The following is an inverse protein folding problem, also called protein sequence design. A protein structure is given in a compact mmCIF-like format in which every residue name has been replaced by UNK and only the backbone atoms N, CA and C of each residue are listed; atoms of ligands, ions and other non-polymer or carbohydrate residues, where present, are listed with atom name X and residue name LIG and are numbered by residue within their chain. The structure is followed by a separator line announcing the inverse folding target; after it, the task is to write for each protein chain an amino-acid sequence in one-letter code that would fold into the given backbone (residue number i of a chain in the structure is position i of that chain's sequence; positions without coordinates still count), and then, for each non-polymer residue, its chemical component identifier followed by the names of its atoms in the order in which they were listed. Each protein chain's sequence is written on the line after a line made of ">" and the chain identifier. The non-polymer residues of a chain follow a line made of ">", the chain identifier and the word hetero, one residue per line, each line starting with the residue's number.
data_IF_577323510152
#
_entry.id   IF_577323510152
#
_cell.length_a   1.000
_cell.length_b   1.000
_cell.length_c   1.000
_cell.angle_alpha   90.00
_cell.angle_beta   90.00
_cell.angle_gamma   90.00
#
_symmetry.space_group_name_H-M   'P 1'
#
loop_
_entity.id
_entity.type
_entity.pdbx_description
1 polymer ?
#
# COMPACT_ATOMS: atom_id res chain seq x y z
N UNK A 1 -30.69 7.03 -23.33
CA UNK A 1 -29.38 7.36 -22.53
C UNK A 1 -29.23 8.91 -23.15
N UNK A 2 -29.41 9.82 -22.77
CA UNK A 2 -29.65 11.11 -23.32
C UNK A 2 -29.58 12.25 -21.83
N UNK A 3 -29.83 11.62 -20.78
CA UNK A 3 -30.29 12.60 -19.88
C UNK A 3 -29.72 12.43 -18.71
N UNK A 4 -28.13 12.19 -17.96
CA UNK A 4 -27.19 12.75 -17.47
C UNK A 4 -25.91 13.61 -17.68
N UNK A 5 -26.05 14.04 -19.01
CA UNK A 5 -24.77 14.26 -19.07
C UNK A 5 -25.34 15.86 -19.16
N UNK A 6 -26.35 16.22 -18.77
CA UNK A 6 -26.91 17.96 -18.78
C UNK A 6 -26.52 18.12 -16.95
N UNK A 7 -26.80 17.14 -16.29
CA UNK A 7 -27.08 17.66 -14.79
C UNK A 7 -25.73 17.99 -14.88
N UNK A 8 -24.70 17.23 -14.39
CA UNK A 8 -23.00 17.55 -14.30
C UNK A 8 -22.67 18.72 -14.54
N UNK A 9 -23.18 19.72 -16.39
CA UNK A 9 -22.48 20.60 -16.53
C UNK A 9 -23.56 21.74 -16.00
N UNK A 10 -24.20 21.96 -15.32
CA UNK A 10 -25.26 22.30 -14.42
C UNK A 10 -24.71 22.67 -13.19
N UNK A 11 -24.28 21.85 -12.39
CA UNK A 11 -23.62 22.34 -11.35
C UNK A 11 -21.87 22.77 -11.09
N UNK A 12 -21.81 23.11 -12.43
CA UNK A 12 -20.49 23.48 -12.88
C UNK A 12 -20.45 25.01 -13.27
N UNK A 13 -21.72 25.49 -13.41
CA UNK A 13 -22.26 26.56 -13.99
C UNK A 13 -22.13 27.95 -12.67
N UNK A 14 -22.61 27.35 -11.72
CA UNK A 14 -22.67 28.03 -10.34
C UNK A 14 -21.81 28.27 -9.55
N UNK A 15 -21.00 28.81 -9.34
CA UNK A 15 -19.34 28.81 -8.33
C UNK A 15 -17.98 28.93 -8.66
N UNK A 16 -17.69 28.33 -10.47
CA UNK A 16 -16.52 29.12 -10.10
C UNK A 16 -16.10 30.19 -10.08
N UNK A 17 -15.34 30.36 -8.81
CA UNK A 17 -14.30 31.12 -8.47
C UNK A 17 -13.13 31.15 -9.43
N UNK A 18 -12.33 32.10 -10.28
CA UNK A 18 -11.99 32.36 -11.68
C UNK A 18 -10.57 30.97 -10.88
N UNK A 19 -10.06 30.67 -11.72
CA UNK A 19 -9.49 29.38 -11.92
C UNK A 19 -8.24 30.29 -11.16
N UNK A 20 -7.31 29.90 -9.99
CA UNK A 20 -6.53 30.89 -9.43
C UNK A 20 -5.21 30.75 -10.78
N UNK A 21 -4.71 31.84 -10.72
CA UNK A 21 -3.29 32.82 -11.32
C UNK A 21 -2.41 31.67 -11.48
N UNK A 22 -2.54 31.14 -12.21
CA UNK A 22 -0.98 29.92 -13.23
C UNK A 22 0.32 30.98 -12.34
N UNK A 23 1.14 30.55 -11.14
CA UNK A 23 2.55 30.79 -11.22
C UNK A 23 3.32 29.77 -11.77
N UNK A 24 4.54 30.09 -12.08
CA UNK A 24 5.61 29.35 -12.60
C UNK A 24 6.13 28.74 -11.66
N UNK A 25 6.35 27.91 -11.06
CA UNK A 25 7.57 27.36 -9.85
C UNK A 25 8.57 26.34 -10.32
N UNK A 26 9.55 25.79 -9.94
CA UNK A 26 10.39 25.37 -10.02
C UNK A 26 9.86 23.77 -9.54
N UNK A 27 10.29 22.83 -10.17
CA UNK A 27 10.19 21.25 -9.96
C UNK A 27 10.05 20.97 -8.23
N UNK A 28 11.57 21.95 -8.09
CA UNK A 28 12.02 21.75 -6.17
C UNK A 28 10.38 22.67 -5.30
N UNK A 29 9.89 23.77 -5.72
CA UNK A 29 8.68 24.40 -4.86
C UNK A 29 7.83 23.60 -5.27
N UNK A 30 7.05 22.65 -6.23
CA UNK A 30 6.08 21.83 -6.71
C UNK A 30 5.97 21.13 -5.61
N UNK A 31 7.37 19.77 -5.57
CA UNK A 31 7.23 19.12 -4.79
C UNK A 31 7.59 19.22 -3.32
N UNK A 32 8.14 20.51 -3.13
CA UNK A 32 7.82 20.78 -1.33
C UNK A 32 6.18 21.44 -0.92
N UNK A 33 5.02 21.20 -1.97
CA UNK A 33 3.67 21.37 -1.51
C UNK A 33 3.00 20.16 -1.94
N UNK A 34 3.37 19.00 -1.97
CA UNK A 34 3.04 17.77 -2.74
C UNK A 34 2.38 16.61 -1.63
N UNK A 35 3.95 16.64 -0.67
CA UNK A 35 3.69 15.51 0.61
C UNK A 35 3.37 15.42 1.81
N UNK A 36 1.50 14.46 2.00
CA UNK A 36 1.88 13.39 1.30
C UNK A 36 0.94 13.10 0.28
N UNK A 37 0.94 12.53 -0.56
CA UNK A 37 0.26 12.37 -1.62
C UNK A 37 -1.05 11.06 -1.73
N UNK A 38 -1.97 11.02 -2.42
CA UNK A 38 -3.03 9.47 -2.21
C UNK A 38 -3.62 9.60 -3.57
N UNK A 39 -3.15 8.11 -3.97
CA UNK A 39 -3.85 7.80 -5.37
C UNK A 39 -5.35 7.18 -5.83
N UNK A 40 -5.85 7.49 -6.27
CA UNK A 40 -7.53 7.21 -7.19
C UNK A 40 -7.35 6.35 -7.66
N UNK A 41 -6.44 4.77 -7.27
CA UNK A 41 -6.18 4.03 -7.99
C UNK A 41 -7.82 3.17 -8.67
N UNK A 42 -7.35 2.00 -9.61
CA UNK A 42 -8.67 1.65 -9.95
C UNK A 42 -10.22 2.11 -10.33
N UNK A 43 -9.62 3.50 -10.33
CA UNK A 43 -11.20 4.72 -10.89
C UNK A 43 -11.35 4.58 -12.44
N UNK A 44 -10.20 5.59 -13.03
CA UNK A 44 -10.26 5.71 -14.56
C UNK A 44 -9.03 4.74 -15.39
N UNK A 45 -7.74 4.08 -14.68
CA UNK A 45 -6.80 3.45 -14.55
C UNK A 45 -7.12 1.93 -15.13
N UNK A 46 -8.38 1.68 -15.40
CA UNK A 46 -8.45 0.21 -15.25
C UNK A 46 -9.00 0.17 -16.81
N UNK A 47 -8.88 -0.94 -17.52
CA UNK A 47 -9.50 -1.66 -18.46
C UNK A 47 -10.77 -3.06 -18.29
N UNK A 48 -11.95 -2.91 -19.62
CA UNK A 48 -12.28 -2.01 -20.89
C UNK A 48 -12.91 -0.97 -19.63
N UNK A 49 -13.01 -1.35 -18.28
CA UNK A 49 -14.02 -0.02 -17.35
C UNK A 49 -12.87 -0.34 -16.25
N UNK A 50 -13.39 0.07 -14.57
CA UNK A 50 -12.75 0.41 -13.88
C UNK A 50 -12.64 -1.08 -13.23
N UNK A 51 -11.25 -1.70 -12.96
CA UNK A 51 -10.77 -2.97 -12.57
C UNK A 51 -9.70 -3.76 -13.45
N UNK A 52 -9.18 -3.49 -14.51
CA UNK A 52 -8.38 -4.10 -15.96
C UNK A 52 -6.98 -3.34 -16.21
N UNK A 53 -5.79 -4.05 -16.17
CA UNK A 53 -4.70 -3.49 -16.01
C UNK A 53 -4.16 -3.96 -17.34
N UNK A 54 -3.60 -2.93 -18.63
CA UNK A 54 -2.41 -3.13 -19.00
C UNK A 54 -1.37 -2.54 -19.42
N UNK A 55 -0.16 -2.78 -18.81
CA UNK A 55 0.72 -1.92 -18.83
C UNK A 55 1.48 -1.91 -19.96
N UNK A 56 1.75 -0.55 -20.52
CA UNK A 56 2.89 -0.36 -22.32
C UNK A 56 3.83 -1.19 -22.29
N UNK A 57 4.47 -1.90 -23.01
CA UNK A 57 5.67 -2.79 -23.80
C UNK A 57 6.30 -2.12 -23.99
N UNK A 58 7.89 -1.91 -23.91
CA UNK A 58 8.78 -1.36 -25.07
C UNK A 58 9.48 -1.83 -25.75
N UNK A 59 9.24 -3.34 -25.88
CA UNK A 59 9.91 -4.17 -26.76
C UNK A 59 9.22 -4.06 -28.00
N UNK A 60 9.64 -4.53 -28.66
CA UNK A 60 8.46 -4.81 -30.36
C UNK A 60 9.33 -4.56 -31.29
N UNK A 61 8.72 -5.07 -32.84
CA UNK A 61 9.87 -4.43 -34.21
C UNK A 61 9.38 -3.10 -34.10
N UNK A 62 10.52 -2.89 -35.39
CA UNK A 62 10.49 -0.83 -35.21
C UNK A 62 9.04 -0.93 -36.09
N UNK A 63 8.71 -1.33 -36.68
CA UNK A 63 6.86 -1.00 -36.73
C UNK A 63 5.89 -0.96 -36.16
N UNK A 64 6.22 -1.88 -35.05
CA UNK A 64 4.90 -1.76 -33.40
C UNK A 64 5.75 -0.62 -33.35
N UNK A 65 6.66 -0.62 -32.25
CA UNK A 65 7.03 0.56 -31.73
C UNK A 65 6.72 2.32 -32.31
N UNK A 66 7.31 2.22 -32.90
CA UNK A 66 6.94 3.51 -34.18
C UNK A 66 5.27 3.67 -34.50
N UNK A 67 4.27 2.91 -34.28
CA UNK A 67 2.67 3.10 -34.48
C UNK A 67 2.38 3.00 -32.82
N UNK A 68 3.44 2.38 -32.14
CA UNK A 68 2.75 2.71 -30.52
C UNK A 68 3.39 4.25 -30.10
N UNK A 69 4.47 4.92 -30.52
CA UNK A 69 4.74 6.26 -30.73
C UNK A 69 3.87 7.23 -30.96
N UNK A 70 3.43 6.93 -31.88
CA UNK A 70 2.94 7.66 -32.99
C UNK A 70 1.09 7.92 -32.30
N UNK A 71 0.66 6.46 -31.58
CA UNK A 71 -0.27 6.79 -30.69
C UNK A 71 -0.19 7.55 -29.59
N UNK A 72 0.86 7.37 -28.82
CA UNK A 72 1.24 8.00 -27.56
C UNK A 72 1.11 10.06 -27.91
N UNK A 73 1.96 9.82 -29.21
CA UNK A 73 2.26 11.10 -29.12
C UNK A 73 1.17 11.86 -29.58
N UNK A 74 -0.35 11.52 -30.08
CA UNK A 74 -1.87 11.85 -30.65
C UNK A 74 -2.47 12.04 -29.18
N UNK A 75 -2.33 11.02 -28.17
CA UNK A 75 -3.00 11.03 -27.43
C UNK A 75 -2.40 12.11 -26.20
N UNK A 76 -1.08 12.76 -26.09
CA UNK A 76 -0.35 13.66 -25.13
C UNK A 76 -0.73 15.15 -26.01
N UNK A 77 -1.02 15.28 -27.26
CA UNK A 77 -1.29 16.37 -28.07
C UNK A 77 -2.57 16.51 -27.62
N UNK A 78 -3.77 15.92 -27.29
CA UNK A 78 -4.67 16.10 -26.71
C UNK A 78 -4.91 15.93 -25.61
N UNK A 79 -4.18 15.24 -24.77
CA UNK A 79 -4.53 15.94 -22.92
C UNK A 79 -3.62 16.78 -22.79
N UNK A 80 -3.12 17.31 -23.51
CA UNK A 80 -2.02 18.49 -23.01
C UNK A 80 -2.46 19.84 -23.76
N UNK A 81 -3.47 19.63 -24.73
CA UNK A 81 -3.87 20.58 -25.26
C UNK A 81 -5.55 21.30 -24.61
N UNK A 82 -6.02 19.87 -23.97
CA UNK A 82 -7.52 19.90 -23.70
C UNK A 82 -6.50 20.75 -21.92
N UNK A 83 -5.97 20.39 -21.27
CA UNK A 83 -5.47 20.74 -19.83
C UNK A 83 -4.47 21.99 -19.78
N UNK A 84 -4.58 22.61 -20.89
CA UNK A 84 -3.08 23.34 -21.50
C UNK A 84 -3.28 24.82 -20.05
N UNK A 85 -4.14 25.28 -19.88
CA UNK A 85 -5.17 26.54 -19.03
C UNK A 85 -4.91 26.35 -17.27
N UNK A 86 -5.15 24.44 -17.14
CA UNK A 86 -5.03 24.53 -15.67
C UNK A 86 -3.84 24.99 -15.14
N UNK A 87 -3.80 25.57 -13.56
CA UNK A 87 -2.84 25.77 -12.50
C UNK A 87 -1.53 25.42 -12.99
N UNK A 88 -0.71 25.57 -11.84
CA UNK A 88 0.31 25.13 -11.97
C UNK A 88 0.37 23.89 -10.60
N UNK A 89 -0.79 22.99 -10.09
CA UNK A 89 -1.30 21.83 -8.90
C UNK A 89 -1.32 20.97 -9.91
N UNK A 90 -1.53 20.97 -11.15
CA UNK A 90 -1.73 19.90 -11.84
C UNK A 90 -0.35 19.60 -12.52
N UNK A 91 0.21 18.33 -12.69
CA UNK A 91 1.13 18.04 -13.30
C UNK A 91 0.91 16.48 -14.05
N UNK A 92 1.80 16.61 -15.29
CA UNK A 92 1.62 15.28 -16.13
C UNK A 92 2.85 13.79 -15.73
N UNK A 93 2.39 13.23 -15.52
CA UNK A 93 3.52 11.89 -15.85
C UNK A 93 3.24 11.56 -16.78
N UNK A 94 4.46 11.23 -17.83
CA UNK A 94 4.49 10.33 -18.86
C UNK A 94 3.69 9.36 -19.62
N UNK A 95 3.97 8.50 -18.60
CA UNK A 95 3.41 6.79 -18.84
C UNK A 95 3.67 6.07 -17.21
N UNK A 96 2.58 5.26 -16.91
CA UNK A 96 2.89 4.27 -15.68
C UNK A 96 3.31 2.99 -16.04
N UNK A 97 4.45 2.38 -15.60
CA UNK A 97 5.44 1.33 -15.15
C UNK A 97 5.35 0.63 -16.61
N UNK A 98 5.99 1.24 -17.60
CA UNK A 98 6.94 0.61 -18.95
C UNK A 98 7.41 -0.30 -18.85
N UNK A 99 6.78 -1.12 -19.37
CA UNK A 99 7.57 -2.47 -19.32
C UNK A 99 8.26 -3.08 -20.47
N UNK A 100 9.71 -3.32 -19.42
CA UNK A 100 10.77 -3.41 -20.19
C UNK A 100 12.09 -4.22 -19.67
N UNK A 101 12.86 -4.92 -19.60
CA UNK A 101 14.30 -5.59 -19.01
C UNK A 101 15.59 -5.25 -19.69
N UNK A 102 15.89 -4.42 -20.69
CA UNK A 102 16.98 -3.97 -21.09
C UNK A 102 17.59 -2.86 -21.54
N UNK A 103 18.71 -2.42 -21.77
CA UNK A 103 18.84 -1.09 -21.81
C UNK A 103 18.03 -0.69 -22.92
N UNK A 104 18.24 -0.77 -24.07
CA UNK A 104 17.42 -0.88 -25.68
C UNK A 104 16.12 -0.25 -25.75
N UNK A 105 15.19 -1.55 -24.21
CA UNK A 105 13.98 -1.10 -23.65
C UNK A 105 14.11 0.48 -23.22
N UNK A 106 15.28 0.58 -22.32
CA UNK A 106 15.01 1.79 -21.45
C UNK A 106 15.56 3.03 -22.32
N UNK A 107 16.13 2.97 -23.98
CA UNK A 107 16.38 3.72 -24.58
C UNK A 107 15.31 4.61 -25.68
N UNK A 108 13.88 3.20 -26.19
CA UNK A 108 12.70 3.67 -26.00
C UNK A 108 12.04 4.62 -25.41
N UNK A 109 11.86 4.42 -24.00
CA UNK A 109 11.73 5.05 -22.82
C UNK A 109 12.08 6.36 -22.73
N UNK A 110 13.62 6.13 -22.75
CA UNK A 110 13.99 7.85 -22.79
C UNK A 110 13.65 8.60 -23.96
N UNK A 111 13.35 8.38 -25.03
CA UNK A 111 12.94 8.36 -26.24
C UNK A 111 11.54 9.01 -25.86
N UNK A 112 10.51 8.16 -25.54
CA UNK A 112 9.41 8.55 -25.14
C UNK A 112 9.23 9.68 -24.20
N UNK A 113 10.03 9.88 -23.16
CA UNK A 113 10.08 10.95 -22.57
C UNK A 113 10.14 12.11 -23.10
N UNK A 114 11.23 12.34 -23.46
CA UNK A 114 11.43 13.28 -24.81
C UNK A 114 10.71 13.83 -25.53
N UNK A 115 10.05 13.01 -26.34
CA UNK A 115 8.70 13.06 -27.27
C UNK A 115 7.68 13.73 -26.14
N UNK A 116 7.44 13.13 -25.12
CA UNK A 116 6.31 13.64 -24.28
C UNK A 116 6.61 15.32 -23.63
N UNK A 117 8.25 15.58 -23.00
CA UNK A 117 8.35 16.26 -22.95
C UNK A 117 8.53 17.82 -24.10
N UNK A 118 8.43 17.67 -25.14
CA UNK A 118 8.46 18.31 -26.47
C UNK A 118 7.05 18.69 -26.61
N UNK A 119 6.14 17.49 -26.44
CA UNK A 119 4.67 17.62 -27.00
C UNK A 119 3.96 18.54 -26.11
N UNK A 120 4.05 18.24 -24.82
CA UNK A 120 3.60 18.99 -23.52
C UNK A 120 4.10 20.82 -23.83
N UNK A 121 5.17 20.84 -23.84
CA UNK A 121 5.70 22.42 -24.18
C UNK A 121 5.40 23.05 -25.47
N UNK A 122 5.09 22.23 -26.42
CA UNK A 122 4.30 22.99 -27.32
C UNK A 122 3.04 23.27 -27.38
N UNK A 123 2.04 22.83 -26.82
CA UNK A 123 0.46 22.92 -26.78
C UNK A 123 0.12 24.68 -26.21
N UNK A 124 1.68 25.05 -25.31
CA UNK A 124 0.76 27.11 -25.40
C UNK A 124 -0.08 26.54 -24.04
N UNK A 125 -0.69 27.81 -23.28
CA UNK A 125 -1.19 28.01 -21.90
C UNK A 125 0.08 28.02 -21.35
N UNK A 126 -0.09 27.13 -20.25
CA UNK A 126 0.91 27.07 -18.80
C UNK A 126 1.42 25.77 -18.89
N UNK A 127 1.31 25.50 -20.01
CA UNK A 127 1.95 24.21 -20.52
C UNK A 127 3.83 24.11 -20.46
N UNK A 128 4.35 25.36 -21.39
CA UNK A 128 6.03 25.71 -20.89
C UNK A 128 6.44 25.27 -20.12
N UNK A 129 5.63 25.81 -18.97
CA UNK A 129 6.24 26.17 -17.68
C UNK A 129 5.72 24.95 -16.54
N UNK A 130 4.78 24.15 -17.04
CA UNK A 130 4.46 23.41 -16.12
C UNK A 130 5.45 21.88 -15.88
N UNK A 131 5.58 21.49 -14.31
CA UNK A 131 6.38 20.51 -14.17
C UNK A 131 6.06 19.37 -14.52
N UNK A 132 6.48 18.13 -15.05
CA UNK A 132 6.51 16.77 -15.65
C UNK A 132 7.08 15.83 -15.08
N UNK A 133 6.45 14.97 -14.55
CA UNK A 133 7.03 13.69 -14.15
C UNK A 133 7.35 12.97 -14.94
N UNK A 134 8.73 12.29 -14.82
CA UNK A 134 9.78 11.07 -16.21
C UNK A 134 9.75 9.83 -15.28
N UNK A 135 8.92 8.33 -15.34
CA UNK A 135 9.10 7.11 -15.22
C UNK A 135 10.70 6.67 -15.82
N UNK A 136 11.25 5.88 -15.02
CA UNK A 136 12.37 4.68 -15.69
C UNK A 136 11.66 3.58 -15.81
N UNK A 137 12.13 2.84 -16.32
CA UNK A 137 11.39 1.50 -16.68
C UNK A 137 10.75 0.48 -15.69
N UNK A 138 9.34 -0.14 -16.02
CA UNK A 138 8.78 -0.23 -14.90
C UNK A 138 8.13 0.20 -13.35
N UNK A 139 8.59 1.39 -13.54
CA UNK A 139 8.85 2.55 -12.54
C UNK A 139 9.82 1.87 -11.45
N UNK A 140 10.42 1.14 -11.98
CA UNK A 140 12.15 0.41 -10.84
C UNK A 140 12.62 0.98 -10.32
N UNK A 141 13.56 1.38 -9.39
CA UNK A 141 14.75 2.04 -8.88
C UNK A 141 15.62 1.72 -9.43
N UNK A 142 15.95 0.12 -9.23
CA UNK A 142 17.22 0.09 -10.13
C UNK A 142 17.40 0.38 -11.42
N UNK A 143 16.56 0.02 -12.18
CA UNK A 143 16.31 0.72 -13.49
C UNK A 143 16.36 1.89 -14.02
N UNK A 144 15.49 2.67 -13.20
CA UNK A 144 16.06 4.12 -12.95
C UNK A 144 17.03 4.57 -13.00
N UNK A 145 17.68 4.35 -11.57
CA UNK A 145 18.87 4.60 -11.47
C UNK A 145 20.26 3.94 -12.50
N UNK A 146 20.05 3.02 -13.15
CA UNK A 146 20.79 2.02 -14.04
C UNK A 146 20.69 2.71 -15.77
N UNK A 147 19.72 3.29 -16.03
CA UNK A 147 19.08 3.42 -17.61
C UNK A 147 18.71 4.72 -18.00
N UNK A 148 17.89 5.19 -17.10
CA UNK A 148 17.50 7.12 -16.98
C UNK A 148 18.46 7.67 -17.44
N UNK A 149 18.26 8.16 -18.73
CA UNK A 149 19.02 9.68 -19.33
C UNK A 149 17.99 10.83 -19.15
N UNK A 150 18.59 11.46 -18.49
CA UNK A 150 18.58 13.23 -18.23
C UNK A 150 18.57 13.82 -19.08
N UNK A 151 17.12 14.70 -19.82
CA UNK A 151 16.85 15.44 -21.07
C UNK A 151 17.16 16.77 -20.49
N UNK A 152 18.43 16.73 -21.32
CA UNK A 152 19.56 17.80 -20.45
C UNK A 152 19.23 18.97 -22.03
N UNK A 153 18.30 19.31 -22.57
CA UNK A 153 17.98 20.10 -23.65
C UNK A 153 16.65 20.50 -22.78
N UNK A 154 16.29 20.65 -21.78
CA UNK A 154 15.08 20.81 -20.70
C UNK A 154 16.33 21.28 -19.12
N UNK A 155 15.96 22.71 -18.73
CA UNK A 155 15.92 23.21 -17.51
C UNK A 155 15.48 21.61 -16.13
N UNK A 156 16.62 21.38 -15.37
CA UNK A 156 16.08 20.30 -14.13
C UNK A 156 15.21 20.67 -13.45
N UNK A 157 14.39 22.29 -13.41
CA UNK A 157 13.89 23.22 -12.51
C UNK A 157 12.36 23.00 -13.06
N UNK A 158 12.09 22.07 -14.31
CA UNK A 158 10.86 21.92 -14.63
C UNK A 158 10.23 20.31 -15.36
N UNK A 159 11.37 19.13 -14.72
CA UNK A 159 11.07 17.74 -14.65
C UNK A 159 11.52 17.33 -13.61
N UNK A 160 10.42 16.22 -13.48
CA UNK A 160 11.30 15.55 -12.12
C UNK A 160 11.23 13.78 -12.58
N UNK A 161 11.79 13.18 -11.77
CA UNK A 161 12.05 11.44 -11.62
C UNK A 161 10.68 10.94 -10.86
N UNK A 162 10.99 9.55 -11.15
CA UNK A 162 10.05 8.79 -10.53
C UNK A 162 10.32 7.25 -10.26
N UNK A 163 9.31 6.69 -9.46
CA UNK A 163 9.66 5.21 -9.49
C UNK A 163 8.48 4.94 -8.02
N UNK A 164 8.09 3.63 -8.37
CA UNK A 164 6.96 2.53 -7.45
C UNK A 164 8.21 1.92 -6.25
N UNK A 165 7.39 1.78 -4.96
CA UNK A 165 7.97 0.85 -3.93
C UNK A 165 7.09 0.10 -3.37
N UNK A 166 6.98 -0.82 -3.42
CA UNK A 166 6.29 -1.98 -2.76
C UNK A 166 7.36 -3.44 -2.25
N UNK A 167 8.52 -2.61 -1.62
CA UNK A 167 9.36 -3.74 -1.12
C UNK A 167 9.28 -3.77 0.30
N UNK A 168 9.22 -4.86 1.14
CA UNK A 168 9.46 -6.47 -0.02
C UNK A 168 8.14 -7.07 -0.51
N UNK A 169 8.00 -7.51 -1.76
CA UNK A 169 6.90 -7.42 -2.60
C UNK A 169 6.16 -8.96 -1.48
N UNK A 170 6.73 -9.87 -0.90
CA UNK A 170 6.28 -11.26 -0.42
C UNK A 170 5.48 -10.72 1.02
N UNK A 171 5.97 -9.57 1.62
CA UNK A 171 5.45 -8.72 2.87
C UNK A 171 4.07 -7.64 1.86
N UNK A 172 3.93 -7.37 1.20
CA UNK A 172 3.51 -5.89 0.69
C UNK A 172 2.16 -6.34 0.39
N UNK A 173 2.33 -7.78 -0.24
CA UNK A 173 1.30 -8.27 -0.98
C UNK A 173 0.74 -9.52 -0.25
N UNK A 174 0.78 -9.27 0.64
CA UNK A 174 1.37 -11.12 1.62
C UNK A 174 1.17 -12.09 0.89
N UNK A 175 2.41 -12.36 0.02
CA UNK A 175 2.57 -13.74 -0.81
C UNK A 175 3.10 -14.70 0.30
N UNK A 176 3.35 -15.92 -0.16
CA UNK A 176 3.70 -17.40 0.74
C UNK A 176 3.78 -16.86 2.23
N UNK A 177 2.53 -16.17 2.48
CA UNK A 177 2.21 -16.06 4.29
C UNK A 177 3.44 -15.04 4.70
N UNK A 178 4.17 -13.81 4.56
CA UNK A 178 4.72 -12.99 5.03
C UNK A 178 3.92 -12.08 5.47
N UNK A 179 3.12 -12.14 6.41
CA UNK A 179 2.08 -11.51 7.30
C UNK A 179 3.05 -9.94 8.13
N UNK A 180 4.41 -10.40 8.58
CA UNK A 180 5.04 -9.59 9.21
C UNK A 180 6.04 -8.95 8.57
N UNK A 181 6.92 -7.90 9.19
CA UNK A 181 7.95 -6.96 8.83
C UNK A 181 8.30 -6.19 9.70
N UNK A 182 9.52 -5.69 10.16
CA UNK A 182 10.14 -4.70 10.67
C UNK A 182 11.28 -5.05 11.64
N UNK A 183 12.43 -6.12 11.14
CA UNK A 183 13.62 -5.85 11.60
C UNK A 183 14.15 -4.82 11.36
N UNK A 184 15.39 -4.59 11.88
CA UNK A 184 16.66 -3.80 12.01
C UNK A 184 17.02 -4.08 10.25
N UNK A 185 17.03 -5.10 9.79
CA UNK A 185 17.22 -5.51 8.75
C UNK A 185 16.41 -5.05 7.31
N UNK A 186 15.26 -5.22 7.66
CA UNK A 186 14.60 -4.99 6.78
C UNK A 186 14.49 -3.33 6.89
N UNK A 187 14.62 -2.25 8.06
CA UNK A 187 14.61 -1.01 7.68
C UNK A 187 15.91 -0.61 7.15
N UNK A 188 16.88 -1.17 7.70
CA UNK A 188 18.39 -0.93 6.76
C UNK A 188 17.72 -1.00 5.10
N UNK A 189 17.20 -2.27 4.62
CA UNK A 189 17.24 -2.38 2.92
C UNK A 189 15.98 -1.00 2.06
N UNK A 190 15.31 -0.62 3.00
CA UNK A 190 14.80 0.44 2.72
C UNK A 190 15.71 1.84 2.76
N UNK A 191 16.21 2.06 3.80
CA UNK A 191 17.19 2.74 3.72
C UNK A 191 18.46 3.15 2.73
N UNK A 192 18.57 1.96 2.43
CA UNK A 192 19.83 1.87 1.51
C UNK A 192 19.18 1.84 -0.46
N UNK A 193 18.11 1.16 -0.29
CA UNK A 193 17.39 1.69 -1.55
C UNK A 193 17.25 3.36 -1.61
N UNK A 194 16.33 3.89 -1.22
CA UNK A 194 16.19 5.29 -1.02
C UNK A 194 17.40 6.31 -1.39
N UNK A 195 18.78 5.59 -0.31
CA UNK A 195 19.76 6.49 -0.12
C UNK A 195 20.36 6.57 -1.94
N UNK A 196 20.33 5.45 -2.45
CA UNK A 196 20.76 4.67 -3.72
C UNK A 196 19.96 5.76 -5.05
N UNK A 197 18.90 6.01 -4.44
CA UNK A 197 18.01 6.69 -5.81
C UNK A 197 18.27 8.12 -5.58
N UNK A 198 18.56 8.90 -4.19
CA UNK A 198 18.98 10.09 -4.03
C UNK A 198 20.17 10.49 -4.70
N UNK A 199 20.87 9.37 -4.53
CA UNK A 199 22.34 9.89 -4.91
C UNK A 199 22.90 9.71 -6.59
N UNK A 200 21.91 8.90 -7.01
CA UNK A 200 21.35 9.59 -8.97
C UNK A 200 21.18 10.90 -9.26
N UNK A 201 20.48 11.17 -8.59
CA UNK A 201 19.28 12.27 -8.88
C UNK A 201 19.56 13.96 -8.08
N UNK A 202 19.48 14.74 -8.88
CA UNK A 202 19.59 15.86 -8.21
C UNK A 202 18.33 17.07 -8.60
N UNK A 203 17.21 16.11 -9.19
CA UNK A 203 16.20 16.64 -9.48
C UNK A 203 14.87 16.02 -8.54
N UNK A 204 13.70 16.63 -7.77
CA UNK A 204 12.86 16.37 -7.31
C UNK A 204 12.59 14.56 -7.72
N UNK A 205 12.54 13.90 -6.51
CA UNK A 205 11.86 12.71 -6.70
C UNK A 205 10.60 12.49 -6.15
N UNK A 206 9.52 11.63 -7.01
CA UNK A 206 8.40 10.64 -6.17
C UNK A 206 8.62 9.56 -6.29
N UNK A 207 7.72 9.50 -5.36
CA UNK A 207 7.83 7.67 -5.37
C UNK A 207 6.14 7.48 -5.68
N UNK A 208 6.00 7.54 -7.20
CA UNK A 208 4.79 7.33 -7.45
C UNK A 208 3.66 6.41 -7.39
N UNK A 209 4.16 5.96 -6.60
CA UNK A 209 3.21 4.53 -5.82
C UNK A 209 3.88 4.04 -4.24
N UNK A 210 3.32 3.21 -3.69
CA UNK A 210 3.68 2.83 -2.47
C UNK A 210 2.96 2.34 -1.92
N UNK A 211 2.57 1.15 -1.30
CA UNK A 211 1.58 0.82 -0.42
C UNK A 211 2.45 -1.06 -0.11
N UNK A 212 0.95 -1.62 0.55
CA UNK A 212 0.77 -2.98 0.71
C UNK A 212 -0.26 -3.18 0.97
N UNK A 213 -0.94 -4.30 0.35
CA UNK A 213 -2.59 -5.21 1.15
C UNK A 213 -2.83 -4.68 2.24
N UNK A 214 -4.41 -4.94 2.74
CA UNK A 214 -5.07 -4.23 3.64
C UNK A 214 -4.44 -4.77 5.13
N UNK A 215 -4.39 -3.32 5.79
CA UNK A 215 -3.44 -3.64 6.84
C UNK A 215 -4.79 -4.00 8.01
N UNK A 216 -4.24 -5.18 9.08
CA UNK A 216 -4.84 -5.70 9.64
C UNK A 216 -6.04 -6.93 9.22
N UNK A 217 -6.13 -6.97 7.64
CA UNK A 217 -6.61 -8.06 7.00
C UNK A 217 -5.90 -8.81 6.04
N UNK A 218 -5.22 -8.25 5.77
CA UNK A 218 -4.17 -9.02 4.53
C UNK A 218 -2.71 -9.24 5.59
N UNK A 219 -2.52 -8.14 6.20
CA UNK A 219 -0.97 -8.59 7.03
C UNK A 219 -1.48 -7.88 8.15
N UNK A 220 -0.26 -8.01 9.12
CA UNK A 220 -0.68 -7.77 10.49
C UNK A 220 -0.44 -6.14 11.07
N UNK A 221 -1.39 -5.47 11.70
CA UNK A 221 -1.71 -4.26 11.88
C UNK A 221 -0.48 -3.49 12.19
N UNK A 222 0.54 -3.96 13.30
CA UNK A 222 1.73 -3.25 13.51
C UNK A 222 2.59 -3.82 12.72
N UNK A 223 3.02 -4.92 12.02
CA UNK A 223 4.12 -4.58 10.76
C UNK A 223 3.72 -4.05 9.41
N UNK A 224 2.27 -3.72 9.20
CA UNK A 224 1.71 -2.58 8.27
C UNK A 224 2.42 -0.76 8.86
N UNK A 225 2.11 -0.97 10.12
CA UNK A 225 2.34 0.44 10.81
C UNK A 225 3.91 1.05 10.70
N UNK A 226 4.45 -0.08 11.61
CA UNK A 226 5.91 -0.06 11.05
C UNK A 226 6.21 0.08 9.54
N UNK A 227 6.22 -0.73 8.95
CA UNK A 227 5.69 -0.40 7.79
C UNK A 227 6.09 0.73 6.16
N UNK A 228 4.72 1.75 7.08
CA UNK A 228 4.50 3.02 6.45
C UNK A 228 5.27 3.87 7.52
N UNK A 229 5.27 3.78 8.37
CA UNK A 229 6.22 4.52 9.25
C UNK A 229 7.98 4.82 8.62
N UNK A 230 8.46 3.76 8.54
CA UNK A 230 9.08 3.60 8.32
C UNK A 230 9.93 4.24 6.62
N UNK A 231 8.76 3.68 6.04
CA UNK A 231 8.99 3.89 4.45
C UNK A 231 8.66 5.83 4.12
N UNK A 232 7.55 6.39 4.81
CA UNK A 232 7.83 7.28 4.37
C UNK A 232 8.21 8.35 5.28
N UNK A 233 8.76 8.15 6.95
CA UNK A 233 10.33 9.23 7.46
C UNK A 233 11.06 8.49 6.28
N UNK A 234 11.90 7.46 5.75
CA UNK A 234 12.86 7.54 4.67
C UNK A 234 12.49 8.43 3.74
N UNK A 235 11.30 8.37 3.18
CA UNK A 235 11.22 9.19 1.78
C UNK A 235 11.50 10.52 1.88
N UNK A 236 10.95 11.12 3.41
CA UNK A 236 11.37 12.75 3.55
C UNK A 236 12.91 12.72 4.19
N UNK A 237 13.44 11.91 4.63
CA UNK A 237 15.02 12.22 5.21
C UNK A 237 15.65 12.41 3.88
N UNK A 238 15.29 11.14 2.85
CA UNK A 238 15.87 11.73 1.44
C UNK A 238 15.31 12.76 0.66
N UNK A 239 14.28 13.30 0.81
CA UNK A 239 13.87 14.21 0.19
C UNK A 239 13.09 14.21 -1.04
N UNK A 240 12.48 13.15 -1.23
CA UNK A 240 11.65 12.57 -1.80
C UNK A 240 9.94 12.30 -1.04
N UNK A 241 8.98 12.53 -2.70
CA UNK A 241 7.54 12.59 -2.30
C UNK A 241 6.48 10.94 -2.50
N UNK A 242 6.37 10.83 -1.32
CA UNK A 242 5.57 9.81 -1.13
C UNK A 242 4.03 9.97 -1.55
N UNK A 243 3.68 8.79 -2.84
CA UNK A 243 2.16 8.82 -3.25
C UNK A 243 1.01 7.71 -2.86
N UNK A 244 0.43 7.74 -1.71
CA UNK A 244 0.15 6.30 -1.16
C UNK A 244 -0.91 5.66 -1.93
N UNK A 245 -0.72 4.53 -2.47
CA UNK A 245 -1.65 3.63 -3.34
C UNK A 245 -2.70 3.42 -2.87
N UNK A 246 -3.80 3.33 -3.06
CA UNK A 246 -5.34 3.38 -2.70
C UNK A 246 -6.05 2.64 -4.01
N UNK A 247 -6.41 1.66 -3.78
CA UNK A 247 -7.33 1.11 -4.90
C UNK A 247 -8.77 1.05 -4.58
N UNK A 248 -9.02 1.52 -3.67
CA UNK A 248 -10.30 1.93 -3.13
C UNK A 248 -11.43 0.54 -2.20
N UNK A 249 -10.32 -0.48 -2.02
CA UNK A 249 -10.48 -1.57 -0.99
C UNK A 249 -9.59 -1.86 0.00
N UNK A 250 -8.64 -1.03 0.12
CA UNK A 250 -7.68 -1.39 0.71
C UNK A 250 -7.66 -0.63 2.21
N UNK A 251 -7.64 0.41 1.59
CA UNK A 251 -7.38 1.72 2.99
C UNK A 251 -9.00 2.92 3.04
N UNK A 252 -9.09 3.44 1.68
CA UNK A 252 -10.33 4.48 2.12
C UNK A 252 -11.63 3.79 1.89
N UNK A 253 -12.56 3.82 2.44
CA UNK A 253 -13.96 3.32 2.14
C UNK A 253 -14.57 4.73 1.58
N UNK A 254 -15.00 4.47 -0.17
CA UNK A 254 -15.35 5.46 -0.79
C UNK A 254 -16.62 5.78 -0.72
N UNK A 255 -17.28 4.08 -0.09
CA UNK A 255 -19.47 4.51 0.26
C UNK A 255 -19.45 5.17 1.47
N UNK A 256 -18.39 4.57 2.31
CA UNK A 256 -18.50 4.46 3.84
C UNK A 256 -17.98 6.36 4.19
N UNK A 257 -17.28 6.80 3.30
CA UNK A 257 -16.22 7.83 3.62
C UNK A 257 -15.69 8.10 5.02
N UNK A 258 -15.20 6.74 5.05
CA UNK A 258 -14.27 6.43 5.95
C UNK A 258 -12.91 5.45 5.99
N UNK A 259 -11.85 5.71 6.84
CA UNK A 259 -10.72 5.04 6.69
C UNK A 259 -11.01 3.68 7.43
N UNK A 260 -10.57 2.57 6.58
CA UNK A 260 -10.56 1.03 7.43
C UNK A 260 -9.79 1.07 8.36
N UNK A 261 -8.82 1.76 8.21
CA UNK A 261 -7.73 1.99 9.42
C UNK A 261 -6.90 3.33 9.63
N UNK A 262 -7.92 3.71 10.42
CA UNK A 262 -7.22 5.17 11.05
C UNK A 262 -6.13 5.72 11.27
N UNK A 263 -5.43 4.01 12.44
CA UNK A 263 -4.28 4.42 12.80
C UNK A 263 -3.02 5.03 11.36
N UNK A 264 -3.15 3.92 10.23
CA UNK A 264 -2.20 3.76 9.53
C UNK A 264 -2.41 5.26 9.12
N UNK A 265 -3.70 5.67 8.73
CA UNK A 265 -3.90 6.94 8.06
C UNK A 265 -3.15 7.62 8.93
N UNK A 266 -3.37 7.90 9.97
CA UNK A 266 -2.78 8.89 10.95
C UNK A 266 -1.11 9.10 11.02
N UNK A 267 -0.72 7.81 10.77
CA UNK A 267 0.67 6.93 11.08
C UNK A 267 1.85 7.75 9.34
N UNK A 268 0.70 8.04 8.43
CA UNK A 268 1.18 8.49 7.04
C UNK A 268 1.10 9.55 7.23
N UNK A 269 0.12 10.43 7.71
CA UNK A 269 0.09 12.28 7.72
C UNK A 269 1.27 12.53 9.13
N UNK A 270 1.35 11.88 10.15
CA UNK A 270 2.07 12.66 10.98
C UNK A 270 3.77 12.13 10.57
N UNK A 271 3.96 10.98 9.72
CA UNK A 271 5.32 10.96 9.61
C UNK A 271 5.57 11.92 7.87
N UNK A 272 4.70 12.41 7.40
CA UNK A 272 4.64 13.05 5.85
C UNK A 272 5.35 14.43 6.79
N UNK A 273 4.29 14.94 7.76
CA UNK A 273 4.90 15.95 8.60
C UNK A 273 6.07 16.60 9.22
N UNK A 274 7.09 14.84 9.13
CA UNK A 274 8.67 15.24 9.86
C UNK A 274 8.30 14.58 11.25
N UNK A 275 6.97 13.97 11.55
CA UNK A 275 6.91 13.27 13.26
C UNK A 275 6.95 11.78 12.96
N UNK A 276 8.01 11.62 14.08
CA UNK A 276 8.20 10.35 14.61
C UNK A 276 7.08 9.80 15.51
N UNK A 277 6.57 8.17 14.92
CA UNK A 277 5.83 7.44 15.38
C UNK A 277 6.43 6.24 16.29
N UNK A 278 5.51 6.59 17.76
CA UNK A 278 5.76 5.36 18.29
C UNK A 278 5.38 3.99 17.53
N UNK A 279 5.78 2.80 17.79
CA UNK A 279 5.38 1.63 16.77
C UNK A 279 5.56 0.32 17.81
N UNK A 280 4.43 -0.79 17.66
CA UNK A 280 4.52 -1.95 18.70
C UNK A 280 5.78 -2.50 17.94
N UNK A 281 6.87 -3.30 18.98
CA UNK A 281 8.09 -3.86 19.08
C UNK A 281 7.48 -5.75 18.04
N UNK A 282 8.13 -5.70 17.03
CA UNK A 282 8.04 -6.85 16.83
C UNK A 282 6.48 -7.11 15.93
N UNK A 283 5.56 -6.17 15.57
CA UNK A 283 4.90 -6.15 15.08
C UNK A 283 3.21 -6.57 15.99
N UNK A 284 3.27 -6.88 17.12
CA UNK A 284 2.18 -6.55 17.65
C UNK A 284 1.60 -5.83 17.99
N UNK A 285 -0.01 -5.30 17.28
CA UNK A 285 -0.90 -4.45 17.33
C UNK A 285 -2.06 -4.93 18.13
N UNK A 286 -1.98 -6.12 18.66
CA UNK A 286 -3.34 -6.88 18.90
C UNK A 286 -3.11 -7.75 20.26
N UNK A 287 -3.48 -7.28 21.32
CA UNK A 287 -3.52 -8.08 22.23
C UNK A 287 -4.25 -9.29 22.63
N UNK A 288 -4.38 -10.74 21.48
CA UNK A 288 -4.46 -11.63 21.88
C UNK A 288 -4.82 -12.84 23.29
N UNK A 289 -6.09 -12.55 23.41
CA UNK A 289 -6.14 -13.69 24.81
C UNK A 289 -7.09 -14.51 24.35
N UNK A 290 -6.18 -15.92 24.64
CA UNK A 290 -7.22 -17.08 24.73
C UNK A 290 -7.76 -17.25 25.59
N UNK A 291 -9.26 -17.67 25.21
CA UNK A 291 -10.12 -17.85 26.45
C UNK A 291 -10.39 -18.52 27.60
N UNK A 292 -9.10 -19.37 27.76
CA UNK A 292 -8.89 -19.72 29.02
C UNK A 292 -7.72 -19.19 29.79
N UNK A 293 -7.11 -17.87 29.35
CA UNK A 293 -6.24 -17.18 29.99
C UNK A 293 -7.05 -15.49 30.24
N UNK A 294 -6.58 -15.39 31.37
CA UNK A 294 -6.79 -14.17 32.35
C UNK A 294 -5.73 -13.20 32.40
N UNK A 295 -4.70 -13.34 31.61
CA UNK A 295 -3.06 -12.47 32.31
C UNK A 295 -2.69 -12.08 30.68
N UNK A 296 -3.22 -10.83 30.28
CA UNK A 296 -3.32 -10.73 29.00
C UNK A 296 -1.11 -10.60 28.54
N UNK A 297 -0.90 -10.63 27.04
CA UNK A 297 0.34 -10.49 26.94
C UNK A 297 0.47 -8.99 27.42
N UNK A 298 1.85 -8.76 27.09
CA UNK A 298 2.29 -7.40 27.30
C UNK A 298 2.10 -6.60 25.58
N UNK A 299 2.25 -5.75 25.59
CA UNK A 299 2.75 -4.74 24.48
C UNK A 299 3.78 -3.89 24.52
N UNK A 300 5.12 -4.59 24.23
CA UNK A 300 6.23 -3.57 23.68
C UNK A 300 6.25 -2.13 22.41
N UNK A 301 6.59 -1.46 22.98
CA UNK A 301 6.55 -0.62 21.95
C UNK A 301 8.11 -0.04 21.86
N UNK A 302 8.53 0.52 20.48
CA UNK A 302 9.48 0.99 19.68
C UNK A 302 9.47 2.79 19.83
N UNK A 303 9.70 3.36 20.83
CA UNK A 303 9.33 4.38 20.84
C UNK A 303 9.75 5.80 19.95
N UNK A 304 10.83 5.35 19.33
CA UNK A 304 11.66 6.09 18.49
C UNK A 304 12.06 7.70 18.62
N UNK A 305 12.38 7.69 19.70
CA UNK A 305 12.70 8.74 20.57
C UNK A 305 11.18 9.79 21.01
N UNK A 306 10.17 9.24 21.14
CA UNK A 306 9.01 9.48 21.66
C UNK A 306 9.28 9.45 23.36
N UNK A 307 8.19 9.22 24.18
CA UNK A 307 7.53 9.41 25.39
C UNK A 307 6.09 8.93 25.48
N UNK A 308 6.12 7.70 26.18
CA UNK A 308 4.16 7.18 26.87
C UNK A 308 4.15 8.73 27.70
N UNK A 309 2.34 8.97 26.53
CA UNK A 309 1.48 9.51 27.34
C UNK A 309 0.54 9.05 28.60
N UNK A 310 0.27 7.93 27.98
CA UNK A 310 -0.74 7.43 28.89
C UNK A 310 -1.28 6.05 27.53
N UNK A 311 -2.39 5.34 28.61
CA UNK A 311 -3.34 4.59 27.54
C UNK A 311 -4.95 5.12 28.09
N UNK A 312 -5.50 4.93 26.94
CA UNK A 312 -6.95 6.00 27.04
C UNK A 312 -7.52 4.89 25.98
N UNK A 313 -9.20 4.60 26.82
CA UNK A 313 -10.53 3.72 26.13
C UNK A 313 -10.81 4.73 24.68
N UNK A 314 -10.94 4.34 23.94
CA UNK A 314 -11.70 4.62 22.50
C UNK A 314 -12.29 6.43 22.55
N UNK A 315 -13.11 6.44 23.66
CA UNK A 315 -13.61 7.71 24.22
C UNK A 315 -12.79 8.83 24.68
N UNK A 316 -11.80 8.33 24.87
CA UNK A 316 -10.62 9.17 25.07
C UNK A 316 -10.24 9.31 27.27
N UNK A 317 -11.20 8.51 27.87
CA UNK A 317 -10.71 8.21 28.95
C UNK A 317 -9.40 7.69 29.63
N UNK A 318 -8.57 8.56 30.63
CA UNK A 318 -7.29 8.00 30.77
C UNK A 318 -7.68 6.87 31.37
N UNK A 319 -6.78 5.52 31.13
CA UNK A 319 -6.93 4.47 31.89
C UNK A 319 -5.87 5.05 32.85
N UNK A 320 -5.66 3.89 34.63
CA UNK A 320 -4.78 4.19 35.67
C UNK A 320 -4.05 3.25 35.31
N UNK A 321 -2.77 3.47 35.59
CA UNK A 321 -1.04 3.38 36.09
C UNK A 321 -1.78 2.24 37.28
N UNK A 322 -1.47 0.73 37.18
CA UNK A 322 -1.51 -0.26 38.65
C UNK A 322 -3.15 -0.26 38.84
N UNK A 323 -3.92 -0.17 38.39
CA UNK A 323 -4.84 -0.34 38.52
C UNK A 323 -5.88 -0.99 36.45
N UNK A 324 -5.57 -0.43 35.97
CA UNK A 324 -6.20 -0.75 34.57
C UNK A 324 -4.84 -1.30 33.22
N UNK A 325 -3.98 -1.15 33.74
CA UNK A 325 -2.35 -1.70 33.26
C UNK A 325 -1.13 -0.84 34.02
N UNK A 326 0.13 -1.99 33.85
CA UNK A 326 1.08 -2.12 34.11
C UNK A 326 1.82 -1.55 33.60
N UNK A 327 3.36 -0.70 33.55
CA UNK A 327 4.49 -0.41 32.67
C UNK A 327 5.12 -1.54 32.91
N UNK A 328 5.52 -2.11 31.51
CA UNK A 328 6.80 -3.07 31.58
C UNK A 328 7.92 -2.48 31.01
N UNK A 329 9.26 -2.98 31.23
CA UNK A 329 10.63 -2.46 30.89
C UNK A 329 11.67 -3.52 30.56
N UNK A 330 11.21 -4.77 30.04
CA UNK A 330 11.87 -5.52 29.81
C UNK A 330 11.07 -6.75 28.66
N UNK A 331 11.42 -7.19 27.27
CA UNK A 331 13.04 -6.19 26.88
C UNK A 331 12.73 -5.01 26.29
N UNK A 332 11.24 -4.66 26.56
CA UNK A 332 11.40 -2.89 26.19
C UNK A 332 10.39 -2.66 27.00
N UNK A 333 10.29 -1.36 26.55
CA UNK A 333 9.39 -0.43 27.47
C UNK A 333 7.78 -0.99 26.66
N UNK A 334 7.30 -0.71 27.54
CA UNK A 334 5.70 -1.30 27.02
C UNK A 334 4.43 -0.93 28.23
N UNK A 335 3.56 -2.17 28.09
CA UNK A 335 2.10 -1.85 29.09
C UNK A 335 1.29 -3.11 29.09
N UNK A 336 1.07 -3.55 29.98
CA UNK A 336 0.70 -4.41 29.89
C UNK A 336 -1.00 -4.54 30.95
N UNK A 337 -1.99 -4.69 30.29
CA UNK A 337 -2.98 -4.31 30.66
C UNK A 337 -3.43 -5.53 31.81
N UNK A 338 -4.61 -5.25 33.39
CA UNK A 338 -4.29 -5.65 34.12
C UNK A 338 -5.74 -6.64 33.87
N UNK A 339 -5.69 -7.81 34.60
CA UNK A 339 -6.53 -8.51 34.83
C UNK A 339 -8.18 -8.20 34.85
N UNK A 340 -8.44 -7.66 35.91
CA UNK A 340 -9.23 -7.00 35.93
C UNK A 340 -9.84 -5.53 34.91
N UNK A 341 -8.63 -5.06 34.62
CA UNK A 341 -9.03 -4.20 33.15
C UNK A 341 -10.20 -5.17 32.27
N UNK A 342 -9.41 -6.26 32.27
CA UNK A 342 -9.93 -7.20 30.84
C UNK A 342 -10.96 -7.87 31.17
N UNK A 343 -11.26 -7.84 32.94
CA UNK A 343 -12.48 -8.56 32.97
C UNK A 343 -13.67 -7.45 32.55
N UNK A 344 -13.38 -6.08 33.30
CA UNK A 344 -14.47 -5.11 32.55
C UNK A 344 -14.69 -4.92 31.11
N UNK A 345 -14.46 -5.22 30.20
CA UNK A 345 -14.50 -5.23 28.65
C UNK A 345 -15.66 -6.26 28.85
N UNK A 346 -15.75 -7.24 29.34
CA UNK A 346 -16.64 -8.22 29.21
C UNK A 346 -16.53 -9.80 29.46
N UNK A 347 -17.59 -10.54 29.63
CA UNK A 347 -17.79 -12.21 30.02
C UNK A 347 -16.33 -12.73 29.51
N UNK A 348 -15.85 -13.85 29.92
CA UNK A 348 -14.97 -14.71 29.49
C UNK A 348 -15.52 -15.57 28.10
N UNK A 349 -16.61 -15.25 28.08
CA UNK A 349 -17.30 -16.03 27.23
C UNK A 349 -17.24 -15.26 26.03
N UNK A 350 -17.20 -14.18 25.43
CA UNK A 350 -17.32 -13.26 24.85
C UNK A 350 -16.15 -13.03 23.85
N UNK A 351 -16.13 -13.42 22.64
CA UNK A 351 -15.21 -13.76 21.98
C UNK A 351 -15.14 -12.71 20.75
N UNK A 352 -13.87 -12.53 20.39
CA UNK A 352 -14.28 -11.70 19.29
C UNK A 352 -13.15 -10.38 19.83
N UNK A 353 -12.84 -9.13 19.21
CA UNK A 353 -12.60 -7.89 19.99
C UNK A 353 -13.97 -7.62 21.01
N UNK A 354 -13.22 -7.33 22.00
CA UNK A 354 -13.92 -6.71 23.33
C UNK A 354 -12.91 -5.49 23.81
N UNK A 355 -12.71 -4.82 22.92
CA UNK A 355 -11.76 -3.54 23.34
C UNK A 355 -11.22 -3.36 22.93
N UNK A 356 -10.47 -2.15 23.03
CA UNK A 356 -9.39 -1.70 22.48
C UNK A 356 -8.64 -0.32 23.74
N UNK A 357 -7.34 -0.66 23.30
CA UNK A 357 -6.35 0.44 24.04
C UNK A 357 -5.66 1.68 23.10
N UNK A 358 -6.00 2.92 23.50
CA UNK A 358 -5.31 4.09 22.81
C UNK A 358 -4.26 3.95 23.43
N UNK A 359 -2.65 3.74 22.80
CA UNK A 359 -1.56 4.40 23.27
C UNK A 359 -1.09 5.72 22.59
N UNK A 360 -1.23 6.73 23.53
CA UNK A 360 -1.02 7.99 23.14
C UNK A 360 1.07 8.05 23.08
N UNK A 361 1.43 8.77 22.66
CA UNK A 361 2.75 9.29 22.51
C UNK A 361 2.90 10.87 22.83
N UNK A 362 4.45 11.16 22.86
CA UNK A 362 4.69 12.46 23.20
C UNK A 362 4.52 13.38 21.75
N UNK A 363 4.75 12.83 20.43
CA UNK A 363 4.62 13.08 19.41
C UNK A 363 4.02 12.13 18.37
N UNK A 364 3.36 12.10 17.54
CA UNK A 364 2.91 11.16 16.26
C UNK A 364 1.78 10.89 16.52
N UNK A 365 1.40 9.57 15.64
CA UNK A 365 -0.17 9.20 15.74
C UNK A 365 -0.17 8.11 17.45
N UNK A 366 -1.68 8.79 17.66
CA UNK A 366 -2.02 7.34 18.67
C UNK A 366 -2.42 6.12 18.08
N UNK A 367 -1.75 4.91 18.69
CA UNK A 367 -2.14 3.94 18.11
C UNK A 367 -3.05 2.81 18.95
N UNK A 368 -4.10 2.40 17.78
CA UNK A 368 -5.24 1.55 18.27
C UNK A 368 -5.48 -0.32 18.30
N UNK A 369 -4.92 -0.45 19.68
CA UNK A 369 -4.55 -1.54 20.04
C UNK A 369 -5.93 -2.50 20.24
N UNK A 370 -5.68 -3.49 19.71
CA UNK A 370 -7.28 -4.33 19.77
C UNK A 370 -7.01 -5.53 21.13
N UNK A 371 -7.92 -5.56 21.28
CA UNK A 371 -7.67 -6.46 22.65
C UNK A 371 -9.17 -7.47 22.13
N UNK A 372 -8.41 -8.58 21.56
CA UNK A 372 -9.82 -9.98 20.96
C UNK A 372 -9.36 -10.97 21.71
N UNK A 373 -10.23 -11.63 22.19
CA UNK A 373 -10.54 -13.13 22.96
C UNK A 373 -10.87 -14.25 21.87
N UNK A 374 -10.19 -14.88 21.76
CA UNK A 374 -10.36 -16.72 20.97
C UNK A 374 -10.42 -17.66 21.35
N UNK A 375 -10.87 -18.19 21.17
CA UNK A 375 -10.66 -20.28 21.45
C UNK A 375 -10.51 -20.46 19.74
N UNK A 376 -10.29 -21.65 19.77
CA UNK A 376 -10.01 -22.57 18.63
C UNK A 376 -11.53 -22.46 17.28
N UNK A 377 -10.83 -21.88 16.16
CA UNK A 377 -11.82 -21.81 15.10
C UNK A 377 -12.18 -22.97 14.75
N UNK A 378 -13.59 -23.03 14.67
CA UNK A 378 -14.57 -24.54 13.86
C UNK A 378 -14.10 -24.48 12.21
N UNK A 379 -13.77 -25.46 11.60
CA UNK A 379 -14.52 -25.23 10.19
C UNK A 379 -14.61 -26.49 10.02
N UNK A 380 -15.74 -26.39 9.25
CA UNK A 380 -16.85 -27.59 8.98
C UNK A 380 -15.63 -28.51 8.16
N UNK A 381 -15.80 -29.82 8.84
CA UNK A 381 -15.34 -30.93 8.18
C UNK A 381 -15.74 -31.22 6.55
N UNK A 382 -15.17 -32.25 5.77
CA UNK A 382 -15.74 -32.32 4.72
C UNK A 382 -14.45 -32.57 3.44
N UNK A 383 -14.81 -33.05 2.64
CA UNK A 383 -13.86 -33.20 1.23
C UNK A 383 -15.17 -32.81 -0.09
N UNK A 384 -14.21 -31.67 -0.39
CA UNK A 384 -14.97 -30.61 -1.94
C UNK A 384 -14.38 -31.12 -2.78
N UNK A 385 -15.67 -31.70 -3.58
CA UNK A 385 -15.19 -32.37 -5.24
C UNK A 385 -15.39 -30.61 -6.11
N UNK A 386 -14.09 -30.65 -6.56
CA UNK A 386 -13.90 -29.82 -7.60
C UNK A 386 -14.20 -30.49 -8.74
N UNK A 387 -15.44 -30.02 -9.13
CA UNK A 387 -16.32 -30.32 -10.46
C UNK A 387 -15.64 -29.44 -11.23
N UNK A 388 -15.84 -29.58 -12.65
CA UNK A 388 -15.29 -28.56 -13.85
C UNK A 388 -15.48 -27.54 -13.61
N UNK A 389 -16.41 -27.02 -12.99
CA UNK A 389 -16.43 -25.24 -12.64
C UNK A 389 -15.11 -24.77 -11.59
N UNK A 390 -14.71 -23.86 -12.07
CA UNK A 390 -13.36 -23.26 -11.46
C UNK A 390 -13.63 -21.46 -10.79
N UNK A 391 -14.90 -21.29 -10.60
CA UNK A 391 -15.59 -20.45 -9.63
C UNK A 391 -15.01 -20.09 -8.23
N UNK A 392 -14.90 -19.11 -7.56
CA UNK A 392 -14.59 -18.53 -6.59
C UNK A 392 -15.25 -19.89 -5.59
N UNK A 393 -14.69 -20.29 -4.46
CA UNK A 393 -15.26 -21.21 -3.55
C UNK A 393 -15.42 -20.47 -2.41
N UNK A 394 -16.24 -20.91 -1.62
CA UNK A 394 -16.39 -20.73 -0.24
C UNK A 394 -16.46 -21.33 1.05
N UNK A 395 -15.59 -21.32 2.08
CA UNK A 395 -15.33 -21.73 3.00
C UNK A 395 -16.24 -21.24 3.95
N UNK A 396 -17.23 -21.46 4.64
CA UNK A 396 -17.54 -21.20 6.04
C UNK A 396 -16.79 -21.56 6.77
N UNK A 397 -16.72 -20.63 7.97
CA UNK A 397 -16.05 -21.22 9.30
C UNK A 397 -16.39 -20.53 10.17
N UNK A 398 -16.58 -21.03 11.96
CA UNK A 398 -16.76 -20.19 12.85
C UNK A 398 -15.39 -19.71 13.94
N UNK A 399 -14.95 -18.26 12.90
CA UNK A 399 -13.40 -18.03 13.85
C UNK A 399 -13.28 -17.64 15.60
N UNK A 400 -14.57 -17.96 15.92
CA UNK A 400 -14.05 -18.00 17.41
C UNK A 400 -13.18 -16.50 18.02
N UNK A 401 -13.27 -15.79 17.37
CA UNK A 401 -12.32 -14.32 17.76
C UNK A 401 -11.06 -14.13 16.92
N UNK A 402 -10.45 -15.64 16.57
CA UNK A 402 -9.26 -15.57 15.78
C UNK A 402 -9.60 -14.83 14.38
N UNK A 403 -8.13 -14.40 13.88
CA UNK A 403 -8.28 -13.81 12.24
C UNK A 403 -7.32 -14.89 11.41
N UNK A 404 -7.63 -14.87 10.46
CA UNK A 404 -7.02 -15.42 9.51
C UNK A 404 -5.59 -14.89 9.09
N UNK A 405 -4.44 -15.14 9.09
CA UNK A 405 -2.89 -14.71 8.93
C UNK A 405 -2.77 -15.19 7.47
N UNK A 406 -2.81 -16.63 6.89
CA UNK A 406 -2.54 -16.99 5.91
C UNK A 406 -3.14 -18.70 5.39
N UNK A 407 -2.83 -19.00 4.07
CA UNK A 407 -3.49 -20.37 3.92
C UNK A 407 -2.12 -21.11 3.39
N UNK A 408 -2.16 -22.11 3.87
CA UNK A 408 -1.09 -23.16 3.40
C UNK A 408 -2.27 -24.94 1.86
N UNK A 409 -1.27 -24.59 1.11
CA UNK A 409 -2.27 -25.79 -0.16
C UNK A 409 -1.69 -26.52 -0.57
N UNK A 410 -1.77 -28.29 0.08
CA UNK A 410 -0.29 -29.08 0.08
C UNK A 410 -1.91 -30.58 -0.25
N UNK A 411 -0.51 -30.93 -1.49
CA UNK A 411 -1.24 -32.56 -2.13
C UNK A 411 -0.58 -33.18 -0.62
N UNK A 412 -1.46 -34.77 -1.06
CA UNK A 412 -0.94 -36.12 -0.08
C UNK A 412 0.05 -36.41 0.50
N UNK A 413 1.11 -36.16 -0.44
CA UNK A 413 2.18 -36.45 0.28
C UNK A 413 2.98 -35.29 0.91
N UNK A 414 2.46 -33.93 0.69
CA UNK A 414 2.93 -32.83 0.88
C UNK A 414 3.51 -32.29 0.04
N UNK A 415 3.44 -32.78 -1.38
CA UNK A 415 4.09 -31.63 -2.34
C UNK A 415 2.82 -30.45 -2.54
N UNK A 416 3.28 -29.22 -2.79
CA UNK A 416 3.43 -27.73 -2.80
C UNK A 416 2.20 -27.33 -4.20
N UNK A 417 1.39 -27.29 -4.05
CA UNK A 417 0.22 -26.93 -4.79
C UNK A 417 0.37 -25.99 -5.96
N UNK A 418 1.02 -24.62 -4.97
CA UNK A 418 2.06 -23.66 -6.29
C UNK A 418 2.86 -23.26 -5.92
N UNK A 419 3.92 -23.15 -6.33
CA UNK A 419 5.26 -21.80 -5.97
C UNK A 419 5.90 -23.01 -5.06
N UNK A 420 6.29 -24.27 -5.52
CA UNK A 420 7.13 -25.10 -5.28
C UNK A 420 8.71 -24.85 -4.49
N UNK A 421 8.81 -23.72 -5.10
CA UNK A 421 10.54 -23.34 -4.74
C UNK A 421 10.34 -22.60 -2.91
N UNK A 422 8.82 -22.50 -2.75
CA UNK A 422 9.12 -21.91 -1.27
C UNK A 422 8.90 -23.01 -0.70
N UNK A 423 9.69 -24.33 -0.67
CA UNK A 423 10.40 -24.71 0.08
C UNK A 423 11.49 -24.47 0.73
N UNK A 424 12.19 -23.64 0.34
CA UNK A 424 13.21 -22.93 0.62
C UNK A 424 13.07 -22.09 1.99
N UNK A 425 11.66 -21.32 1.65
CA UNK A 425 11.87 -20.30 2.92
C UNK A 425 11.19 -21.09 3.98
N UNK A 426 11.25 -22.13 4.99
CA UNK A 426 11.02 -22.81 6.27
C UNK A 426 9.27 -22.34 6.33
N UNK A 427 8.80 -22.86 7.67
CA UNK A 427 7.56 -23.50 8.07
C UNK A 427 6.31 -21.79 7.69
N UNK A 428 7.30 -20.62 8.63
CA UNK A 428 6.53 -19.72 7.58
C UNK A 428 5.68 -19.84 7.00
N UNK A 429 6.48 -19.83 5.33
CA UNK A 429 6.27 -19.73 4.30
C UNK A 429 6.15 -20.65 3.17
N UNK A 430 6.65 -22.08 3.93
CA UNK A 430 6.65 -23.10 2.97
C UNK A 430 5.17 -23.62 2.57
N UNK A 431 4.73 -23.68 1.27
CA UNK A 431 3.37 -23.85 0.54
C UNK A 431 2.41 -23.20 1.06
N UNK A 432 2.84 -21.92 1.40
CA UNK A 432 1.77 -20.97 1.48
C UNK A 432 1.45 -20.29 0.25
N UNK A 433 -0.17 -20.16 0.20
CA UNK A 433 0.02 -19.20 -1.43
C UNK A 433 -0.62 -17.88 -1.05
N UNK A 434 -0.72 -16.99 -1.95
CA UNK A 434 -1.12 -15.53 -2.08
C UNK A 434 -1.92 -14.68 -1.54
N UNK A 435 -2.01 -14.03 -1.07
CA UNK A 435 -3.30 -13.01 -0.93
C UNK A 435 -3.88 -12.17 -2.31
N UNK A 436 -5.32 -12.87 -2.64
CA UNK A 436 -5.48 -12.95 -3.83
C UNK A 436 -5.38 -13.94 -4.55
N UNK A 437 -4.92 -15.25 -4.28
CA UNK A 437 -5.39 -16.66 -4.35
C UNK A 437 -6.47 -17.22 -3.52
N UNK A 438 -6.31 -16.57 -2.11
CA UNK A 438 -7.60 -16.61 -1.21
C UNK A 438 -7.75 -15.12 -0.55
N UNK A 439 -8.65 -14.86 -0.31
CA UNK A 439 -9.78 -13.87 0.73
C UNK A 439 -10.62 -14.44 2.06
N UNK A 440 -10.98 -13.55 3.00
CA UNK A 440 -11.46 -13.35 4.01
C UNK A 440 -12.76 -12.51 3.99
N UNK A 441 -14.15 -13.04 3.37
CA UNK A 441 -15.19 -12.13 3.44
C UNK A 441 -15.77 -12.74 4.82
N UNK A 442 -16.90 -11.54 5.59
CA UNK A 442 -17.12 -12.43 6.66
C UNK A 442 -16.76 -13.71 7.90
N UNK A 443 -17.09 -14.60 7.63
CA UNK A 443 -17.00 -16.17 8.18
C UNK A 443 -16.27 -16.86 7.16
N UNK A 444 -16.21 -16.44 5.98
CA UNK A 444 -15.94 -17.36 4.59
C UNK A 444 -14.66 -17.02 4.29
N UNK A 445 -13.79 -18.19 4.23
CA UNK A 445 -12.88 -17.68 3.21
C UNK A 445 -13.02 -18.45 2.35
N UNK A 446 -12.49 -17.70 1.24
CA UNK A 446 -12.72 -17.08 0.07
C UNK A 446 -11.44 -18.25 -0.85
N UNK A 447 -11.84 -19.03 -1.56
CA UNK A 447 -10.53 -19.42 -2.23
C UNK A 447 -11.12 -18.97 -4.49
N UNK A 448 -10.37 -18.25 -4.56
CA UNK A 448 -10.37 -17.26 -5.58
C UNK A 448 -10.23 -18.55 -6.96
N UNK A 449 -11.49 -18.40 -7.81
CA UNK A 449 -11.09 -19.15 -9.40
C UNK A 449 -9.89 -19.18 -9.81
N UNK A 450 -8.87 -17.98 -9.46
CA UNK A 450 -7.29 -19.24 -10.47
C UNK A 450 -6.72 -20.07 -9.36
N UNK A 451 -7.12 -20.01 -8.24
CA UNK A 451 -6.28 -21.18 -6.96
C UNK A 451 -7.37 -22.11 -7.74
N UNK A 452 -8.40 -22.15 -7.59
CA UNK A 452 -9.23 -23.37 -7.93
C UNK A 452 -8.88 -24.14 -9.53
N UNK A 453 -8.42 -23.20 -10.29
CA UNK A 453 -7.91 -23.71 -11.47
C UNK A 453 -6.59 -24.46 -11.40
N UNK A 454 -5.84 -23.89 -10.41
CA UNK A 454 -4.37 -24.71 -9.92
C UNK A 454 -5.14 -25.46 -9.16
N UNK A 455 -5.60 -25.79 -8.06
CA UNK A 455 -5.96 -26.91 -7.78
C UNK A 455 -6.60 -27.99 -8.48
N UNK A 456 -7.73 -27.86 -9.74
CA UNK A 456 -8.11 -28.83 -10.99
C UNK A 456 -6.22 -29.26 -11.43
N UNK A 457 -5.76 -28.07 -11.65
CA UNK A 457 -4.55 -28.85 -12.66
C UNK A 457 -3.85 -29.52 -11.89
N UNK A 458 -3.78 -29.47 -10.54
CA UNK A 458 -2.83 -30.27 -9.62
C UNK A 458 -2.95 -31.41 -9.94
N UNK A 459 -4.55 -31.75 -9.85
CA UNK A 459 -5.04 -33.47 -10.67
C UNK A 459 -4.73 -33.91 -9.29
N UNK A 460 -4.86 -34.06 -7.70
CA UNK A 460 -4.52 -34.84 -6.60
C UNK A 460 -5.69 -34.24 -6.06
N UNK A 461 -5.82 -34.64 -4.63
CA UNK A 461 -6.77 -34.21 -3.19
C UNK A 461 -5.66 -33.14 -3.11
N UNK A 462 -6.11 -31.74 -2.30
CA UNK A 462 -5.53 -30.87 -2.43
C UNK A 462 -6.17 -30.41 -0.18
N UNK A 463 -5.00 -30.26 0.69
CA UNK A 463 -5.27 -29.92 2.12
C UNK A 463 -5.10 -28.64 2.16
#
# INVERSE_FOLDING_TARGET
>A
MVSLLVILAAALASGHNALAAFTPLSAKETFARMSPGWNLGNTLDALPTEGGWNNPHMSGSKSDLDARKAKFEKLWTQVATLLKDKNERLLFESLNEPVGSTQADANVLNDLNLRFLNIVRNTGGNNPQRVLSLPGLNDNAQYLTQWFVPPSNYSSDKWTVQFHYYSPWDFTSNSWGKTFWGSDADKATVDSEFAQVRGNFSVPILIGEYGTSSVGSAIEKAAGWAWYDHVVRTAIKYTMVPQWWDNGNDFYDRTAAKWRDVTTKNIVIAAAAGQINTIPYNGNGTIWLKSDITTPPAIYLQYNGNTLKGIYTPTGTALTIGTDYTVITSPLTGFSLTPSYIASLGSSSTLGEIGRAIVRSSSGADLEIDIRRYSRPVIPGGTISVSGNTNDYYINFTPNGAKLATVKATGPSGEFVKDDWTQWLGEPQAGRINWGDYGVYENQLIIYSALMTTIKNFGKPVT
#
